data_IF_044795139933
#
_entry.id   IF_044795139933
#
_cell.length_a   1.000
_cell.length_b   1.000
_cell.length_c   1.000
_cell.angle_alpha   90.00
_cell.angle_beta   90.00
_cell.angle_gamma   90.00
#
_symmetry.space_group_name_H-M   'P 1'
#
loop_
_entity.id
_entity.type
_entity.pdbx_description
1 polymer ?
#
# COMPACT_ATOMS: atom_id res chain seq x y z
N UNK A 1 49.37 10.30 -15.25
CA UNK A 1 50.02 11.83 -15.50
C UNK A 1 49.20 11.83 -16.97
N UNK A 2 47.51 12.15 -16.43
CA UNK A 2 47.11 13.59 -17.03
C UNK A 2 47.09 13.86 -18.50
N UNK A 3 46.14 14.19 -19.58
CA UNK A 3 44.83 14.52 -19.15
C UNK A 3 43.99 15.19 -20.76
N UNK A 4 42.90 14.55 -20.18
CA UNK A 4 41.99 15.60 -20.92
C UNK A 4 42.29 15.99 -22.72
N UNK A 5 41.72 15.65 -23.60
CA UNK A 5 41.52 16.06 -24.64
C UNK A 5 40.44 14.97 -25.70
N UNK A 6 39.11 15.44 -25.86
CA UNK A 6 38.22 15.70 -26.69
C UNK A 6 36.92 15.10 -26.85
N UNK A 7 35.49 14.90 -26.71
CA UNK A 7 35.08 16.25 -26.64
C UNK A 7 33.68 16.33 -26.24
N UNK A 8 33.03 17.57 -25.94
CA UNK A 8 31.62 18.05 -25.89
C UNK A 8 30.46 17.69 -25.65
N UNK A 9 29.71 17.61 -24.47
CA UNK A 9 28.68 18.63 -24.91
C UNK A 9 28.29 18.86 -23.32
N UNK A 10 28.70 20.26 -23.39
CA UNK A 10 27.67 21.36 -22.39
C UNK A 10 26.57 21.28 -22.65
N UNK A 11 25.86 20.20 -21.94
CA UNK A 11 24.81 20.78 -20.96
C UNK A 11 24.85 21.56 -20.00
N UNK A 12 24.36 22.84 -19.60
CA UNK A 12 24.54 23.14 -18.66
C UNK A 12 22.93 22.70 -17.76
N UNK A 13 23.05 22.16 -16.80
CA UNK A 13 22.62 21.69 -16.22
C UNK A 13 22.35 22.90 -14.93
N UNK A 14 21.95 23.73 -15.46
CA UNK A 14 21.49 25.31 -14.35
C UNK A 14 20.44 24.36 -13.55
N UNK A 15 21.08 23.91 -12.38
CA UNK A 15 20.09 23.06 -11.13
C UNK A 15 19.14 24.19 -10.37
N UNK A 16 18.36 24.23 -11.35
CA UNK A 16 17.36 24.65 -11.10
C UNK A 16 17.05 24.04 -9.81
N UNK A 17 16.36 24.97 -8.18
CA UNK A 17 15.52 24.26 -7.05
C UNK A 17 13.94 22.97 -8.08
N UNK A 18 14.13 22.64 -8.40
CA UNK A 18 12.69 22.02 -8.91
C UNK A 18 12.22 21.93 -7.24
N UNK A 19 10.80 21.86 -7.69
CA UNK A 19 9.98 21.89 -6.88
C UNK A 19 9.81 20.46 -6.40
N UNK A 20 10.26 20.17 -4.15
CA UNK A 20 10.44 19.01 -3.72
C UNK A 20 9.09 18.16 -4.29
N UNK A 21 9.73 17.19 -4.79
CA UNK A 21 8.93 16.10 -5.96
C UNK A 21 8.72 15.10 -4.50
N UNK A 22 7.34 15.48 -3.54
CA UNK A 22 6.74 15.03 -2.59
C UNK A 22 6.65 13.36 -3.04
N UNK A 23 7.24 12.50 -3.25
CA UNK A 23 6.76 11.32 -3.63
C UNK A 23 5.72 10.28 -2.61
N UNK A 24 4.70 10.08 -3.12
CA UNK A 24 3.84 9.12 -1.94
C UNK A 24 4.17 7.75 -2.46
N UNK A 25 4.61 6.68 -1.65
CA UNK A 25 4.68 5.43 -1.89
C UNK A 25 3.36 4.85 -1.25
N UNK A 26 3.46 2.94 -1.83
CA UNK A 26 2.65 2.80 -1.68
C UNK A 26 2.52 2.00 -0.20
N UNK A 27 3.48 2.21 0.74
CA UNK A 27 3.49 2.46 2.20
C UNK A 27 3.07 3.38 2.93
N UNK A 28 2.65 4.20 2.38
CA UNK A 28 2.23 5.58 3.19
C UNK A 28 0.58 5.37 2.55
N UNK A 29 0.46 5.30 1.55
CA UNK A 29 -1.19 4.63 1.47
C UNK A 29 -1.51 3.37 2.48
N UNK A 30 -0.78 2.18 2.32
CA UNK A 30 -1.26 1.24 3.02
C UNK A 30 -1.51 1.56 4.55
N UNK A 31 -0.26 2.86 5.24
CA UNK A 31 -0.52 3.06 6.68
C UNK A 31 -1.58 4.21 6.42
N UNK A 32 -1.93 5.18 5.62
CA UNK A 32 -3.17 5.87 5.74
C UNK A 32 -4.08 4.85 5.73
N UNK A 33 -4.62 3.74 4.92
CA UNK A 33 -5.81 3.16 4.83
C UNK A 33 -6.09 2.14 6.49
N UNK A 34 -4.83 1.94 6.93
CA UNK A 34 -4.85 1.34 8.26
C UNK A 34 -5.25 2.07 9.33
N UNK A 35 -5.17 3.26 9.16
CA UNK A 35 -5.45 4.48 9.94
C UNK A 35 -7.09 5.27 9.52
N UNK A 36 -7.52 5.11 8.36
CA UNK A 36 -9.03 5.40 7.88
C UNK A 36 -10.06 4.54 8.90
N UNK A 37 -9.29 3.05 8.42
CA UNK A 37 -9.97 2.00 9.27
C UNK A 37 -10.07 1.80 10.64
N UNK A 38 -8.71 2.53 11.47
CA UNK A 38 -8.91 2.05 12.76
C UNK A 38 -9.30 3.00 13.53
N UNK A 39 -9.34 4.47 12.93
CA UNK A 39 -9.59 5.25 13.66
C UNK A 39 -8.75 5.59 14.62
N UNK A 40 -7.69 5.17 14.89
CA UNK A 40 -7.00 5.44 15.91
C UNK A 40 -5.13 5.34 15.80
N UNK A 41 -4.53 6.12 16.05
CA UNK A 41 -2.88 6.80 15.85
C UNK A 41 -2.42 5.69 16.73
N UNK A 42 -2.13 5.33 17.85
CA UNK A 42 -1.97 4.46 18.90
C UNK A 42 -1.82 2.66 17.77
N UNK A 43 -2.82 2.25 17.40
CA UNK A 43 -3.42 0.70 17.14
C UNK A 43 -2.99 0.80 15.57
N UNK A 44 -2.85 1.77 15.02
CA UNK A 44 -1.94 1.93 13.55
C UNK A 44 -0.63 1.63 13.79
N UNK A 45 -0.66 2.24 14.62
CA UNK A 45 1.58 2.61 14.80
C UNK A 45 1.90 1.54 15.19
N UNK A 46 1.16 0.31 15.98
CA UNK A 46 1.80 -0.90 16.23
C UNK A 46 1.28 -1.74 15.48
N UNK A 47 0.27 -1.31 14.95
CA UNK A 47 -0.17 -2.56 13.60
C UNK A 47 0.88 -2.38 11.95
N UNK A 48 1.40 -1.17 12.32
CA UNK A 48 2.43 -0.80 11.19
C UNK A 48 4.11 -0.81 11.15
N UNK A 49 4.17 -1.26 12.86
CA UNK A 49 5.59 -1.35 13.16
C UNK A 49 6.37 -0.07 13.32
N UNK A 50 5.26 1.35 13.68
CA UNK A 50 5.95 2.06 13.94
C UNK A 50 6.04 2.98 15.08
N UNK A 51 6.56 4.00 15.94
CA UNK A 51 6.01 4.55 16.59
C UNK A 51 5.11 5.51 15.99
N UNK A 52 4.05 6.34 17.14
CA UNK A 52 2.99 6.76 17.17
C UNK A 52 3.36 7.94 16.39
N UNK A 53 4.33 8.86 17.19
CA UNK A 53 5.44 9.79 16.46
C UNK A 53 5.49 9.37 15.25
N UNK A 54 5.77 8.86 14.71
CA UNK A 54 6.33 8.44 13.30
C UNK A 54 5.33 8.70 12.64
N UNK A 55 4.12 7.55 13.00
CA UNK A 55 2.96 7.67 12.39
C UNK A 55 2.17 9.28 12.20
N UNK A 56 2.16 9.91 12.54
CA UNK A 56 1.73 11.65 12.80
C UNK A 56 2.57 12.44 11.61
N UNK A 57 3.58 11.91 11.79
CA UNK A 57 4.35 12.92 10.93
C UNK A 57 3.96 12.18 9.37
N UNK A 58 4.46 11.13 9.24
CA UNK A 58 4.30 10.37 7.98
C UNK A 58 3.06 10.71 7.45
N UNK A 59 1.54 11.04 8.24
CA UNK A 59 0.45 11.67 7.92
C UNK A 59 0.30 13.14 7.50
N UNK A 60 1.06 13.81 8.85
CA UNK A 60 1.26 15.21 8.05
C UNK A 60 2.51 15.42 6.83
N UNK A 61 3.08 14.52 6.86
CA UNK A 61 3.91 14.75 5.29
C UNK A 61 2.80 14.41 4.16
N UNK A 62 1.98 13.26 3.83
CA UNK A 62 1.19 13.54 3.21
C UNK A 62 -0.29 14.51 2.86
N UNK A 63 -0.27 14.72 3.88
CA UNK A 63 -1.11 15.84 3.87
C UNK A 63 -0.74 17.69 3.36
N UNK A 64 0.75 17.70 3.76
CA UNK A 64 1.27 18.56 3.27
C UNK A 64 1.58 18.01 1.51
N UNK A 65 1.74 17.16 0.95
CA UNK A 65 2.36 16.78 0.04
C UNK A 65 0.61 16.87 -1.11
N UNK A 66 -0.30 16.58 -0.41
CA UNK A 66 -1.46 17.06 -1.13
C UNK A 66 -2.47 17.77 -1.02
N UNK A 67 -1.45 18.94 -0.39
CA UNK A 67 -1.91 20.35 0.09
C UNK A 67 -3.58 20.05 0.83
N UNK A 68 -3.73 19.09 1.74
CA UNK A 68 -5.06 19.29 2.03
C UNK A 68 -4.73 17.91 3.63
N UNK A 69 -5.82 18.44 4.40
CA UNK A 69 -5.99 17.80 5.81
C UNK A 69 -7.20 16.21 5.43
N UNK A 70 -6.32 15.34 6.00
CA UNK A 70 -7.36 13.81 5.36
C UNK A 70 -8.13 13.51 6.82
N UNK A 71 -7.65 13.67 8.08
CA UNK A 71 -7.94 13.59 8.88
C UNK A 71 -9.02 14.61 9.80
N UNK A 72 -9.70 14.71 10.22
CA UNK A 72 -10.40 15.50 11.60
C UNK A 72 -10.17 14.82 12.89
N UNK A 73 -9.19 15.88 13.55
CA UNK A 73 -8.45 14.78 14.92
C UNK A 73 -8.97 16.40 16.17
N UNK A 74 -10.27 15.39 16.70
CA UNK A 74 -10.45 15.84 18.24
C UNK A 74 -9.40 14.97 19.01
N UNK A 75 -9.45 15.36 20.22
CA UNK A 75 -8.76 14.89 21.33
C UNK A 75 -9.08 13.42 21.63
N UNK A 76 -10.27 12.70 21.17
CA UNK A 76 -11.14 11.18 21.43
C UNK A 76 -11.59 10.44 19.87
N UNK A 77 -11.36 11.48 19.13
CA UNK A 77 -12.33 10.97 17.45
C UNK A 77 -10.82 11.16 16.47
N UNK A 78 -10.94 10.41 15.41
CA UNK A 78 -10.21 10.30 14.21
C UNK A 78 -10.94 10.11 13.04
N UNK A 79 -11.67 11.09 12.53
CA UNK A 79 -12.41 10.79 11.11
C UNK A 79 -11.59 11.10 10.08
N UNK A 80 -12.65 10.69 8.81
CA UNK A 80 -11.92 11.34 7.67
C UNK A 80 -12.62 12.74 7.01
N UNK A 81 -11.63 12.88 6.43
CA UNK A 81 -12.54 14.73 6.02
C UNK A 81 -12.74 13.92 4.19
N UNK A 82 -13.85 14.75 3.81
CA UNK A 82 -13.79 14.60 2.39
C UNK A 82 -12.70 14.28 1.55
N UNK A 83 -11.76 14.97 1.79
CA UNK A 83 -10.15 14.60 0.77
C UNK A 83 -9.65 13.71 1.65
N UNK A 84 -9.88 13.23 2.48
CA UNK A 84 -9.24 11.45 2.88
C UNK A 84 -10.33 10.49 2.58
N UNK A 85 -11.73 10.85 1.91
CA UNK A 85 -12.38 9.35 2.22
C UNK A 85 -12.02 9.60 0.31
N UNK A 86 -11.88 10.71 -0.53
CA UNK A 86 -10.98 10.69 -2.02
C UNK A 86 -9.72 9.56 -1.89
N UNK A 87 -8.87 9.95 -1.17
CA UNK A 87 -8.02 9.24 -0.83
C UNK A 87 -7.84 7.90 -0.80
N UNK A 88 -9.02 6.99 -0.09
CA UNK A 88 -9.34 6.03 0.82
C UNK A 88 -9.91 5.41 -0.76
N UNK A 89 -10.78 5.75 -1.50
CA UNK A 89 -11.38 5.20 -2.80
C UNK A 89 -9.76 5.05 -3.92
N UNK A 90 -9.07 5.89 -3.60
CA UNK A 90 -7.89 6.19 -4.65
C UNK A 90 -6.63 5.13 -4.13
N UNK A 91 -6.30 5.15 -2.82
CA UNK A 91 -5.76 4.01 -2.14
C UNK A 91 -5.86 2.54 -2.16
N UNK A 92 -7.23 2.23 -2.40
CA UNK A 92 -7.40 0.58 -2.41
C UNK A 92 -7.12 0.46 -3.78
N UNK A 93 -7.78 0.79 -4.72
CA UNK A 93 -7.46 0.81 -6.13
C UNK A 93 -5.96 0.55 -6.73
N UNK A 94 -5.29 1.46 -6.00
CA UNK A 94 -3.74 1.49 -6.57
C UNK A 94 -3.34 0.39 -6.17
N UNK A 95 -3.81 0.05 -4.15
CA UNK A 95 -3.15 -1.22 -4.25
C UNK A 95 -3.65 -2.71 -5.18
N UNK A 96 -5.24 -2.92 -5.20
CA UNK A 96 -5.37 -3.04 -5.91
C UNK A 96 -4.62 -4.12 -7.18
N UNK A 97 -4.71 -2.49 -8.05
CA UNK A 97 -3.82 -2.95 -9.15
C UNK A 97 -2.07 -3.44 -9.08
N UNK A 98 -1.56 -2.26 -8.08
CA UNK A 98 -0.24 -3.09 -7.87
C UNK A 98 -0.14 -4.64 -7.33
N UNK A 99 -1.66 -5.15 -6.99
CA UNK A 99 -1.52 -6.66 -6.07
C UNK A 99 -1.34 -7.50 -7.71
N UNK A 100 -2.36 -6.74 -8.28
CA UNK A 100 -2.90 -7.68 -10.10
C UNK A 100 -1.70 -7.89 -10.56
N UNK A 101 -0.77 -6.64 -10.79
CA UNK A 101 0.47 -6.19 -11.47
C UNK A 101 1.64 -7.74 -10.94
N UNK A 102 1.67 -7.84 -9.81
CA UNK A 102 2.57 -8.60 -8.84
C UNK A 102 2.38 -10.04 -9.18
N UNK A 103 0.79 -10.63 -9.37
CA UNK A 103 0.43 -11.57 -9.64
C UNK A 103 0.44 -11.81 -11.40
N UNK A 104 0.29 -11.13 -12.41
CA UNK A 104 0.19 -11.33 -13.42
C UNK A 104 2.33 -11.72 -13.68
N UNK A 105 3.00 -10.88 -13.20
CA UNK A 105 4.42 -11.13 -13.13
C UNK A 105 4.98 -12.13 -13.03
N UNK A 106 4.09 -12.70 -11.32
CA UNK A 106 4.75 -13.87 -10.87
C UNK A 106 4.37 -15.11 -11.17
N UNK A 107 3.73 -14.75 -12.04
CA UNK A 107 2.61 -15.95 -13.27
C UNK A 107 3.60 -16.61 -14.27
N UNK A 108 5.02 -15.99 -14.02
CA UNK A 108 5.90 -16.53 -14.88
C UNK A 108 7.05 -17.60 -14.42
N UNK A 109 7.04 -17.61 -13.66
CA UNK A 109 7.50 -19.58 -12.67
C UNK A 109 6.22 -20.34 -12.78
N UNK A 110 6.68 -21.42 -12.74
CA UNK A 110 5.75 -22.85 -13.04
C UNK A 110 5.09 -22.90 -12.28
N UNK A 111 3.31 -22.13 -12.67
CA UNK A 111 2.14 -21.76 -11.77
C UNK A 111 1.82 -22.95 -12.15
N UNK A 112 1.08 -23.59 -10.77
CA UNK A 112 0.93 -25.01 -11.07
C UNK A 112 -0.55 -24.50 -10.97
N UNK A 113 -0.96 -24.51 -12.61
CA UNK A 113 -2.51 -24.17 -12.94
C UNK A 113 -3.29 -25.20 -13.41
N UNK A 114 -4.61 -25.44 -13.08
CA UNK A 114 -5.46 -26.58 -13.56
C UNK A 114 -6.28 -26.98 -12.56
N UNK A 115 -6.96 -27.83 -12.77
CA UNK A 115 -8.57 -27.98 -12.45
C UNK A 115 -8.13 -29.07 -11.25
N UNK A 116 -7.88 -28.89 -10.65
CA UNK A 116 -7.87 -29.84 -8.64
C UNK A 116 -9.28 -30.76 -9.14
N UNK A 117 -9.04 -31.94 -9.56
CA UNK A 117 -10.55 -32.69 -8.97
C UNK A 117 -10.00 -33.61 -7.46
N UNK A 118 -10.25 -33.64 -6.29
CA UNK A 118 -10.31 -34.02 -5.23
C UNK A 118 -11.37 -35.03 -4.91
N UNK A 119 -10.96 -36.07 -4.80
CA UNK A 119 -11.93 -37.39 -4.50
C UNK A 119 -11.80 -37.07 -3.04
N UNK A 120 -13.09 -37.14 -1.89
CA UNK A 120 -12.98 -37.25 -0.31
C UNK A 120 -14.17 -37.89 -0.20
N UNK A 121 -14.12 -38.14 1.18
CA UNK A 121 -15.61 -38.34 1.74
C UNK A 121 -16.65 -36.91 2.26
N UNK A 122 -17.52 -37.21 2.62
CA UNK A 122 -18.36 -36.32 2.71
C UNK A 122 -17.76 -35.45 4.04
N UNK A 123 -17.32 -36.49 4.83
CA UNK A 123 -16.53 -35.77 6.23
C UNK A 123 -15.47 -35.02 6.02
N UNK A 124 -14.72 -35.59 5.27
CA UNK A 124 -13.40 -35.16 4.96
C UNK A 124 -13.17 -33.64 4.31
N UNK A 125 -14.66 -33.40 3.22
CA UNK A 125 -14.74 -32.40 2.62
C UNK A 125 -15.18 -31.17 3.60
N UNK A 126 -16.22 -31.95 4.36
CA UNK A 126 -16.15 -30.53 5.59
C UNK A 126 -15.05 -29.98 6.71
N UNK A 127 -14.33 -30.90 6.94
CA UNK A 127 -13.05 -30.78 8.40
C UNK A 127 -11.63 -30.08 7.33
N UNK A 128 -11.20 -30.59 6.38
CA UNK A 128 -10.08 -30.55 5.81
C UNK A 128 -10.01 -29.18 4.75
N UNK A 129 -11.59 -29.03 3.73
CA UNK A 129 -11.33 -28.34 3.10
C UNK A 129 -11.56 -26.67 3.16
N UNK A 130 -12.01 -26.45 4.46
CA UNK A 130 -11.98 -25.10 4.84
C UNK A 130 -10.77 -24.54 5.42
N UNK A 131 -9.65 -25.13 5.90
CA UNK A 131 -8.71 -24.84 6.89
C UNK A 131 -7.74 -24.52 5.11
N UNK A 132 -7.90 -25.05 4.19
CA UNK A 132 -6.90 -25.42 2.99
C UNK A 132 -7.27 -24.08 2.20
N UNK A 133 -8.42 -23.95 1.94
CA UNK A 133 -9.44 -22.85 1.31
C UNK A 133 -8.76 -21.84 2.17
N UNK A 134 -8.91 -21.39 3.13
CA UNK A 134 -9.06 -20.22 4.00
C UNK A 134 -7.29 -19.51 3.87
N UNK A 135 -6.13 -20.38 3.75
CA UNK A 135 -5.23 -20.21 3.94
C UNK A 135 -4.95 -19.67 2.35
N UNK A 136 -5.28 -19.40 1.12
CA UNK A 136 -5.47 -18.89 -0.52
C UNK A 136 -6.49 -17.94 -0.22
N UNK A 137 -7.67 -18.53 0.55
CA UNK A 137 -8.49 -17.67 -0.29
C UNK A 137 -9.03 -16.21 0.94
N UNK A 138 -8.08 -16.20 2.30
CA UNK A 138 -8.40 -15.07 3.52
C UNK A 138 -7.06 -14.31 2.75
N UNK A 139 -6.13 -14.08 2.23
CA UNK A 139 -5.50 -13.10 1.67
C UNK A 139 -5.70 -12.24 0.55
N UNK A 140 -7.26 -13.25 -0.21
CA UNK A 140 -7.70 -12.60 -1.42
C UNK A 140 -9.15 -11.78 -0.51
N UNK A 141 -10.12 -12.18 0.02
CA UNK A 141 -11.56 -11.66 0.73
C UNK A 141 -11.17 -11.04 1.75
N UNK A 142 -9.87 -10.42 2.81
CA UNK A 142 -9.47 -9.05 3.60
C UNK A 142 -9.39 -8.27 2.99
N UNK A 143 -9.15 -8.62 1.54
CA UNK A 143 -8.54 -7.20 0.55
C UNK A 143 -9.92 -6.77 -0.08
N UNK A 144 -11.22 -7.11 0.12
CA UNK A 144 -12.21 -7.31 -0.35
C UNK A 144 -13.35 -6.39 0.38
N UNK A 145 -12.73 -6.44 1.71
CA UNK A 145 -14.01 -5.84 2.58
C UNK A 145 -13.30 -4.90 3.76
N UNK A 146 -12.64 -3.61 3.33
CA UNK A 146 -12.29 -2.70 4.29
C UNK A 146 -12.33 -1.36 3.06
#
# INVERSE_FOLDING_TARGET
MLKLIYYERDVAISATPAASVLIMDLRDLKLFLHLAESHHFGRTAKAMHVSPSTLSRQIQRLEETLGQSLFLRDNRTVELTDAGEQLKVFAQQTLLQYQQLKHSLGQHGPSLSGELRLFCSVTAAYSHLPPILDASVLSILWWRSS
#
